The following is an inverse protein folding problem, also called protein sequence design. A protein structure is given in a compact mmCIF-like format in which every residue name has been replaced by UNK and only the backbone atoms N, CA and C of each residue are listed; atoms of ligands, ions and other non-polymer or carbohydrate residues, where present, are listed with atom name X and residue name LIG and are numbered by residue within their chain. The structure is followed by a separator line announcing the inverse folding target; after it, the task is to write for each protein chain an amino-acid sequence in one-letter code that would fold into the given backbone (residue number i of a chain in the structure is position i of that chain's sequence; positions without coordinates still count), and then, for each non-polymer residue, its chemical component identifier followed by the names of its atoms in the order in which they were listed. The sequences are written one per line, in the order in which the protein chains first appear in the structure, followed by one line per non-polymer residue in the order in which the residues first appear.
data_IF_638502762402
#
_entry.id   IF_638502762402
#
_cell.length_a   1.000
_cell.length_b   1.000
_cell.length_c   1.000
_cell.angle_alpha   90.00
_cell.angle_beta   90.00
_cell.angle_gamma   90.00
#
_symmetry.space_group_name_H-M   'P 1'
#
loop_
_entity.id
_entity.type
_entity.pdbx_description
1 polymer ?
#
# COMPACT_ATOMS: atom_id res chain seq x y z
N UNK A 1 -24.55 11.59 1.53
CA UNK A 1 -23.34 12.53 1.39
C UNK A 1 -22.68 12.06 0.14
N UNK A 2 -22.34 13.40 -0.84
CA UNK A 2 -21.62 13.04 -1.85
C UNK A 2 -19.56 12.87 -1.30
N UNK A 3 -19.19 12.42 -2.55
CA UNK A 3 -17.24 12.55 -1.62
C UNK A 3 -16.86 13.60 -1.10
N UNK A 4 -17.38 14.67 -1.96
CA UNK A 4 -16.40 16.00 -2.04
C UNK A 4 -17.62 17.21 -0.69
N UNK A 5 -18.36 16.36 -0.09
CA UNK A 5 -19.07 17.18 0.91
C UNK A 5 -18.38 17.34 1.86
N UNK A 6 -17.99 18.88 2.48
CA UNK A 6 -17.31 19.31 3.48
C UNK A 6 -17.71 18.62 4.74
N UNK A 7 -17.56 17.86 5.62
CA UNK A 7 -17.54 17.50 6.97
C UNK A 7 -17.37 18.66 8.28
N UNK A 8 -18.69 18.50 9.08
CA UNK A 8 -18.64 19.53 10.48
C UNK A 8 -17.78 18.65 11.14
N UNK A 9 -18.01 17.32 11.62
CA UNK A 9 -17.27 16.63 12.33
C UNK A 9 -17.60 14.90 11.98
N UNK A 10 -16.68 14.34 12.31
CA UNK A 10 -16.88 12.76 12.26
C UNK A 10 -16.70 12.21 13.90
N UNK A 11 -17.39 11.24 14.44
CA UNK A 11 -17.56 10.86 15.52
C UNK A 11 -17.41 9.16 15.20
N UNK A 12 -16.28 8.51 15.98
CA UNK A 12 -15.90 7.01 16.63
C UNK A 12 -16.84 6.77 17.79
N UNK A 13 -17.86 5.29 17.41
CA UNK A 13 -18.42 5.47 18.90
C UNK A 13 -17.90 3.78 18.89
N UNK A 14 -17.68 3.51 20.40
CA UNK A 14 -16.46 2.51 20.67
C UNK A 14 -17.57 1.79 21.60
N UNK A 15 -17.00 0.56 21.21
CA UNK A 15 -17.81 -0.71 22.04
C UNK A 15 -17.33 -0.24 23.46
N UNK A 16 -18.33 -0.99 24.39
CA UNK A 16 -17.87 -1.54 25.97
C UNK A 16 -16.42 -1.40 26.33
N UNK A 17 -15.60 -2.60 25.25
CA UNK A 17 -14.24 -2.94 24.97
C UNK A 17 -13.30 -2.26 24.56
N UNK A 18 -13.71 -1.37 23.90
CA UNK A 18 -12.77 -0.38 23.15
C UNK A 18 -11.92 -0.77 22.07
N UNK A 19 -12.65 -2.72 21.49
CA UNK A 19 -11.94 -3.22 20.63
C UNK A 19 -12.60 -2.51 19.29
N UNK A 20 -14.18 -2.16 19.20
CA UNK A 20 -14.29 -2.21 18.18
C UNK A 20 -14.82 -0.77 18.01
N UNK A 21 -15.26 0.00 16.87
CA UNK A 21 -16.18 1.29 16.95
C UNK A 21 -17.12 1.29 15.52
N UNK A 22 -17.99 1.99 15.29
CA UNK A 22 -18.52 2.52 14.12
C UNK A 22 -18.08 3.77 14.02
N UNK A 23 -17.84 4.13 12.39
CA UNK A 23 -17.48 5.79 12.52
C UNK A 23 -18.75 6.13 11.83
N UNK A 24 -18.93 7.04 11.98
CA UNK A 24 -19.70 8.34 11.65
C UNK A 24 -19.56 9.54 11.06
N UNK A 25 -19.90 10.30 9.75
CA UNK A 25 -19.39 11.29 9.90
C UNK A 25 -20.69 11.93 9.88
N UNK A 26 -20.95 14.02 9.61
CA UNK A 26 -21.75 14.72 10.08
C UNK A 26 -21.17 15.44 8.94
N UNK A 27 -22.03 16.28 7.80
CA UNK A 27 -21.77 17.50 7.14
C UNK A 27 -23.26 17.73 6.22
N UNK A 28 -23.23 18.82 5.84
CA UNK A 28 -24.66 19.57 5.31
C UNK A 28 -25.70 19.11 5.90
N UNK A 29 -25.67 19.09 7.49
CA UNK A 29 -27.14 19.19 8.05
C UNK A 29 -27.71 17.67 8.18
N UNK A 30 -26.69 16.63 7.91
CA UNK A 30 -26.64 15.18 7.26
C UNK A 30 -25.75 14.29 8.55
N UNK A 31 -26.44 13.26 9.02
CA UNK A 31 -25.10 12.47 9.87
C UNK A 31 -25.00 10.61 8.85
N UNK A 32 -24.09 10.34 8.39
CA UNK A 32 -24.35 8.59 7.86
C UNK A 32 -23.10 7.96 8.25
N UNK A 33 -23.20 6.69 8.80
CA UNK A 33 -22.42 5.29 8.84
C UNK A 33 -21.58 5.05 7.96
N UNK A 34 -20.54 5.55 8.49
CA UNK A 34 -19.10 5.47 7.04
C UNK A 34 -18.45 4.07 7.34
N UNK A 35 -18.27 3.51 8.68
CA UNK A 35 -17.75 2.22 8.65
C UNK A 35 -17.93 1.60 10.28
N UNK A 36 -17.83 0.16 10.11
CA UNK A 36 -17.66 -0.25 11.15
C UNK A 36 -16.38 -1.54 11.18
N UNK A 37 -15.59 -1.86 12.15
CA UNK A 37 -14.96 -2.58 12.14
C UNK A 37 -14.16 -2.91 13.96
N UNK A 38 -13.14 -2.99 13.74
CA UNK A 38 -11.46 -3.23 14.73
C UNK A 38 -11.36 -1.87 14.76
N UNK A 39 -11.06 -1.26 16.03
CA UNK A 39 -10.75 0.11 16.95
C UNK A 39 -8.93 0.33 16.42
N UNK A 40 -8.22 -0.48 16.51
CA UNK A 40 -6.94 -1.14 16.68
C UNK A 40 -6.14 -0.26 15.66
N UNK A 41 -6.48 0.06 14.07
CA UNK A 41 -5.88 0.32 13.27
C UNK A 41 -5.86 1.80 12.98
N UNK A 42 -6.71 2.12 13.79
CA UNK A 42 -7.08 3.72 14.18
C UNK A 42 -6.31 4.10 14.96
N UNK A 43 -6.26 3.49 15.97
CA UNK A 43 -5.12 3.65 17.49
C UNK A 43 -3.48 3.82 16.87
N UNK A 44 -3.26 3.70 15.94
CA UNK A 44 -1.61 3.23 15.27
C UNK A 44 -1.47 4.91 15.05
N UNK A 45 -2.49 5.97 14.22
CA UNK A 45 -2.52 7.24 13.61
C UNK A 45 -3.75 8.42 14.37
N UNK A 46 -4.11 8.03 15.33
CA UNK A 46 -5.25 8.34 15.80
C UNK A 46 -4.54 9.08 17.11
N UNK A 47 -3.97 9.80 17.78
CA UNK A 47 -3.60 9.48 18.98
C UNK A 47 -4.49 10.00 20.54
N UNK A 48 -5.59 11.30 19.43
CA UNK A 48 -6.42 10.92 20.08
C UNK A 48 -6.97 9.88 20.65
N UNK A 49 -7.69 8.91 19.70
CA UNK A 49 -8.18 7.68 19.88
C UNK A 49 -7.10 6.79 21.22
N UNK A 50 -5.74 6.98 21.34
CA UNK A 50 -5.20 6.08 22.25
C UNK A 50 -5.51 7.00 23.65
N UNK A 51 -5.57 8.17 23.70
CA UNK A 51 -5.42 8.76 25.39
C UNK A 51 -6.84 7.95 25.46
N UNK A 52 -7.97 8.73 24.55
CA UNK A 52 -9.31 7.93 24.49
C UNK A 52 -9.74 6.89 25.43
N UNK A 53 -9.04 5.58 24.45
CA UNK A 53 -9.07 4.23 24.87
C UNK A 53 -9.00 4.06 26.14
N UNK A 54 -7.37 4.71 26.58
CA UNK A 54 -6.69 4.58 28.25
C UNK A 54 -7.93 5.09 29.10
N UNK A 55 -8.74 6.19 28.83
CA UNK A 55 -9.83 7.36 29.27
C UNK A 55 -11.00 6.14 29.84
N UNK A 56 -11.28 4.95 29.26
CA UNK A 56 -12.53 4.12 28.71
C UNK A 56 -13.61 5.23 28.15
N UNK A 57 -13.35 5.84 27.25
CA UNK A 57 -14.14 7.50 26.38
C UNK A 57 -15.19 6.27 25.18
N UNK A 58 -16.33 6.51 25.64
CA UNK A 58 -17.46 5.65 25.02
C UNK A 58 -17.60 6.62 22.81
N UNK A 59 -16.90 7.90 23.19
CA UNK A 59 -17.55 8.47 21.73
C UNK A 59 -16.04 9.51 21.60
N UNK A 60 -15.37 9.06 20.30
CA UNK A 60 -14.26 10.05 20.14
C UNK A 60 -14.68 10.96 18.95
N UNK A 61 -14.71 12.14 19.07
CA UNK A 61 -15.56 13.24 18.14
C UNK A 61 -13.75 13.52 17.49
N UNK A 62 -13.86 13.99 16.21
CA UNK A 62 -12.79 14.27 15.15
C UNK A 62 -13.97 15.67 14.71
N UNK A 63 -12.96 16.98 15.19
CA UNK A 63 -13.56 18.04 14.57
C UNK A 63 -12.11 18.90 13.99
N UNK A 64 -12.23 19.53 13.10
CA UNK A 64 -11.25 20.14 12.53
C UNK A 64 -11.51 21.38 13.13
N UNK A 65 -10.13 21.96 14.00
CA UNK A 65 -9.69 23.17 14.65
C UNK A 65 -10.42 24.14 13.61
N UNK A 66 -9.79 25.88 14.07
CA UNK A 66 -10.37 26.91 13.63
C UNK A 66 -8.96 26.93 12.55
N UNK A 67 -9.10 26.06 11.68
CA UNK A 67 -8.36 26.24 10.38
C UNK A 67 -9.00 26.53 9.33
N UNK A 68 -8.66 27.36 8.55
CA UNK A 68 -8.95 28.48 7.18
C UNK A 68 -9.60 27.61 6.09
N UNK A 69 -8.54 26.32 5.92
CA UNK A 69 -8.67 25.48 4.80
C UNK A 69 -9.59 24.02 4.99
N UNK A 70 -10.07 23.79 6.19
CA UNK A 70 -10.34 22.46 6.55
C UNK A 70 -11.83 22.46 5.53
N UNK A 71 -12.37 23.01 4.92
CA UNK A 71 -13.18 22.46 3.68
C UNK A 71 -12.34 21.98 2.40
N UNK A 72 -11.26 21.84 2.33
CA UNK A 72 -10.68 21.66 0.98
C UNK A 72 -10.28 20.02 1.47
N UNK A 73 -9.78 19.57 2.41
CA UNK A 73 -9.30 18.47 3.21
C UNK A 73 -10.36 17.45 3.66
N UNK A 74 -10.89 18.10 4.48
CA UNK A 74 -12.27 17.44 5.48
C UNK A 74 -13.09 17.00 4.85
N UNK A 75 -13.33 16.17 3.96
CA UNK A 75 -14.92 16.38 3.07
C UNK A 75 -14.84 14.48 3.32
N UNK A 76 -15.96 14.18 3.18
CA UNK A 76 -16.13 12.54 3.10
C UNK A 76 -15.06 11.47 2.49
N UNK A 77 -14.56 11.78 1.06
CA UNK A 77 -13.92 11.26 0.25
C UNK A 77 -12.80 11.04 0.64
N UNK A 78 -12.15 12.12 1.33
CA UNK A 78 -11.29 11.73 2.36
C UNK A 78 -11.05 10.95 3.65
N UNK A 79 -11.65 11.09 4.65
CA UNK A 79 -12.20 10.15 5.60
C UNK A 79 -12.36 8.88 4.98
N UNK A 80 -12.83 8.64 4.16
CA UNK A 80 -13.25 7.37 3.43
C UNK A 80 -12.10 6.78 2.96
N UNK A 81 -11.03 7.27 2.47
CA UNK A 81 -9.66 7.14 1.70
C UNK A 81 -9.05 6.60 3.08
N UNK A 82 -9.11 7.38 3.93
CA UNK A 82 -8.32 7.45 5.22
C UNK A 82 -8.66 5.84 6.46
N UNK A 83 -10.29 6.07 6.42
CA UNK A 83 -10.21 4.34 6.67
C UNK A 83 -9.88 3.33 5.81
N UNK A 84 -10.09 3.36 4.49
CA UNK A 84 -9.67 2.37 3.88
C UNK A 84 -8.30 2.07 3.96
N UNK A 85 -7.48 3.10 3.87
CA UNK A 85 -5.62 3.04 4.06
C UNK A 85 -5.63 2.52 5.64
N UNK A 86 -6.12 2.75 6.80
CA UNK A 86 -5.74 1.76 7.92
C UNK A 86 -6.66 0.45 8.20
N UNK A 87 -7.45 0.07 7.41
CA UNK A 87 -8.11 -0.95 7.88
C UNK A 87 -7.48 -2.11 6.37
N UNK A 88 -6.99 -1.96 5.85
CA UNK A 88 -6.01 -2.78 4.71
C UNK A 88 -4.83 -2.17 4.72
N UNK A 89 -3.60 -2.15 5.53
CA UNK A 89 -2.19 -1.89 5.24
C UNK A 89 -1.61 -2.81 4.54
N UNK A 90 -1.92 -4.22 4.85
CA UNK A 90 -1.13 -5.27 4.39
C UNK A 90 -1.27 -5.43 2.68
N UNK A 91 -2.87 -4.60 2.23
CA UNK A 91 -2.58 -4.59 0.54
C UNK A 91 -1.84 -3.28 -0.04
N UNK A 92 -1.24 -2.37 0.44
CA UNK A 92 0.22 -1.39 -0.30
C UNK A 92 1.29 -2.22 -0.13
N UNK A 93 1.38 -2.52 1.40
CA UNK A 93 3.05 -3.61 1.52
C UNK A 93 3.69 -4.11 0.82
N UNK A 94 1.93 -5.15 0.45
CA UNK A 94 2.20 -6.29 -1.06
C UNK A 94 2.95 -5.58 -2.01
N UNK A 95 2.10 -4.31 -2.55
CA UNK A 95 2.64 -3.91 -3.90
C UNK A 95 3.23 -3.59 -3.66
N UNK A 96 4.06 -2.92 -2.81
CA UNK A 96 5.08 -1.90 -2.81
C UNK A 96 6.32 -3.25 -2.42
N UNK A 97 6.20 -4.42 -1.94
CA UNK A 97 6.90 -5.32 -2.00
C UNK A 97 7.50 -6.10 -3.24
N UNK A 98 6.74 -6.43 -3.73
CA UNK A 98 6.27 -7.22 -5.22
C UNK A 98 7.34 -6.03 -6.71
N UNK A 99 6.58 -4.65 -6.26
CA UNK A 99 7.22 -3.48 -7.06
C UNK A 99 9.09 -3.65 -7.17
N UNK A 100 9.18 -3.77 -5.86
CA UNK A 100 10.59 -3.46 -5.47
C UNK A 100 11.42 -4.82 -6.04
N UNK A 101 10.99 -6.26 -5.79
CA UNK A 101 11.31 -7.38 -5.90
C UNK A 101 11.48 -7.18 -7.78
N UNK A 102 10.18 -6.81 -8.49
CA UNK A 102 10.53 -6.88 -9.83
C UNK A 102 12.03 -6.18 -9.97
N UNK A 103 11.92 -4.75 -9.46
CA UNK A 103 13.23 -4.13 -10.01
C UNK A 103 13.94 -4.56 -10.11
N UNK A 104 14.24 -5.45 -8.58
CA UNK A 104 15.53 -6.31 -8.52
C UNK A 104 15.65 -7.13 -9.43
N UNK A 105 14.88 -7.78 -9.85
CA UNK A 105 14.72 -8.92 -10.60
C UNK A 105 15.42 -8.62 -12.20
N UNK A 106 14.91 -7.35 -12.56
CA UNK A 106 15.01 -6.83 -13.42
C UNK A 106 16.25 -5.88 -14.14
N UNK A 107 16.86 -5.64 -12.66
CA UNK A 107 18.24 -4.96 -12.49
C UNK A 107 18.95 -6.26 -12.95
N UNK A 108 18.89 -7.30 -11.99
CA UNK A 108 19.75 -8.63 -12.00
C UNK A 108 19.51 -9.56 -13.33
N UNK A 109 18.70 -9.40 -14.23
CA UNK A 109 18.49 -9.91 -15.76
C UNK A 109 19.40 -8.92 -16.35
N UNK A 110 19.47 -7.95 -16.47
CA UNK A 110 20.28 -6.58 -17.00
C UNK A 110 21.96 -7.00 -17.24
N UNK A 111 22.13 -7.65 -15.63
CA UNK A 111 23.56 -7.68 -14.95
C UNK A 111 23.73 -8.97 -15.67
N UNK A 112 23.08 -9.61 -15.50
CA UNK A 112 23.50 -11.17 -15.99
C UNK A 112 23.45 -11.51 -17.72
N UNK A 113 22.18 -11.13 -17.89
CA UNK A 113 21.86 -10.51 -19.93
C UNK A 113 23.73 -10.26 -20.19
N UNK A 114 23.99 -9.05 -19.90
CA UNK A 114 25.13 -7.95 -20.27
C UNK A 114 26.56 -8.81 -19.52
N UNK A 115 26.67 -9.68 -19.40
CA UNK A 115 28.05 -10.57 -18.95
C UNK A 115 28.80 -10.91 -20.68
N UNK A 116 29.20 -10.21 -21.03
CA UNK A 116 30.57 -9.82 -22.50
C UNK A 116 30.64 -8.52 -22.84
N UNK A 117 31.52 -8.29 -22.38
CA UNK A 117 32.15 -6.24 -23.10
C UNK A 117 33.44 -5.94 -22.78
N UNK A 118 34.49 -6.63 -21.63
CA UNK A 118 35.89 -6.05 -21.67
C UNK A 118 36.60 -7.09 -20.53
N UNK A 119 37.63 -7.53 -21.37
CA UNK A 119 39.24 -7.76 -20.80
C UNK A 119 39.18 -9.13 -20.34
N UNK A 120 39.81 -10.09 -20.22
CA UNK A 120 40.90 -10.40 -20.88
C UNK A 120 41.55 -11.75 -21.68
N UNK A 121 42.27 -10.92 -22.91
CA UNK A 121 42.78 -11.68 -23.81
C UNK A 121 44.05 -12.54 -22.84
N UNK A 122 44.55 -13.94 -22.44
CA UNK A 122 45.28 -14.77 -21.64
C UNK A 122 44.96 -16.28 -21.87
N UNK A 123 44.77 -16.84 -22.62
CA UNK A 123 45.46 -18.39 -23.15
C UNK A 123 44.91 -19.55 -21.71
N UNK A 124 44.73 -20.39 -22.08
CA UNK A 124 44.25 -21.84 -21.86
C UNK A 124 43.25 -22.31 -20.96
N UNK A 125 42.54 -22.90 -21.21
CA UNK A 125 41.72 -23.70 -20.69
C UNK A 125 40.17 -24.10 -21.47
N UNK A 126 40.21 -24.93 -22.04
CA UNK A 126 39.18 -25.38 -22.89
C UNK A 126 38.07 -26.33 -22.36
N UNK A 127 37.72 -26.29 -20.76
CA UNK A 127 36.86 -27.21 -19.74
C UNK A 127 35.70 -26.08 -19.14
N UNK A 128 36.52 -25.19 -18.57
CA UNK A 128 35.58 -24.43 -17.68
C UNK A 128 34.63 -23.32 -18.33
N UNK A 129 34.54 -23.04 -19.43
CA UNK A 129 33.38 -22.42 -20.11
C UNK A 129 32.22 -22.50 -20.43
N UNK A 130 32.23 -24.10 -20.69
CA UNK A 130 30.51 -24.18 -21.01
C UNK A 130 29.18 -24.68 -19.60
N UNK A 131 30.13 -25.18 -18.42
CA UNK A 131 29.41 -25.32 -17.39
C UNK A 131 29.19 -24.11 -16.71
N UNK A 132 29.99 -23.08 -16.98
CA UNK A 132 29.48 -21.88 -16.34
C UNK A 132 27.94 -20.84 -17.33
N UNK A 133 28.70 -21.22 -18.22
CA UNK A 133 27.69 -20.76 -19.67
C UNK A 133 26.50 -21.30 -19.65
N UNK A 134 26.06 -22.77 -18.90
CA UNK A 134 24.95 -23.09 -18.80
C UNK A 134 24.25 -23.02 -17.52
N UNK A 135 25.08 -23.15 -16.39
CA UNK A 135 24.71 -22.23 -15.43
C UNK A 135 24.29 -20.69 -15.23
N UNK A 136 24.96 -19.74 -15.75
CA UNK A 136 24.41 -19.07 -16.28
C UNK A 136 22.50 -18.20 -17.06
N UNK A 137 22.82 -19.34 -18.05
CA UNK A 137 21.67 -19.73 -19.13
C UNK A 137 20.62 -20.37 -17.77
N UNK A 138 20.43 -20.93 -16.93
CA UNK A 138 20.09 -21.83 -16.37
C UNK A 138 19.99 -20.45 -14.90
N UNK A 139 20.46 -19.75 -14.57
CA UNK A 139 20.16 -18.46 -13.87
C UNK A 139 19.58 -17.44 -13.92
N UNK A 140 19.39 -17.33 -15.79
CA UNK A 140 18.78 -16.16 -16.78
C UNK A 140 16.94 -16.82 -16.95
N UNK A 141 16.98 -18.14 -16.69
CA UNK A 141 15.68 -18.99 -16.86
C UNK A 141 14.88 -18.43 -15.36
N UNK A 142 15.87 -18.83 -14.43
CA UNK A 142 15.15 -19.23 -13.20
C UNK A 142 14.87 -17.25 -12.76
N UNK A 143 15.36 -16.55 -13.27
CA UNK A 143 14.99 -14.94 -12.97
C UNK A 143 14.26 -15.05 -14.07
N UNK A 144 13.80 -15.06 -15.56
CA UNK A 144 12.41 -15.07 -16.09
C UNK A 144 11.44 -15.57 -15.30
N UNK A 145 11.21 -16.82 -14.72
CA UNK A 145 10.41 -17.29 -14.16
C UNK A 145 9.94 -17.01 -12.99
N UNK A 146 10.74 -16.37 -12.24
CA UNK A 146 10.56 -15.63 -10.95
C UNK A 146 10.13 -13.52 -11.19
N UNK A 147 10.21 -13.54 -12.39
CA UNK A 147 10.07 -12.32 -13.35
C UNK A 147 8.68 -12.53 -13.57
N UNK A 148 8.20 -13.54 -14.13
CA UNK A 148 6.92 -13.77 -14.78
C UNK A 148 5.85 -14.05 -13.29
N UNK A 149 6.00 -14.65 -12.65
CA UNK A 149 5.37 -14.86 -10.94
C UNK A 149 5.61 -13.31 -10.44
N UNK A 150 6.47 -12.52 -9.95
CA UNK A 150 6.18 -11.16 -9.53
C UNK A 150 5.10 -10.04 -10.41
N UNK A 151 5.54 -10.71 -11.55
CA UNK A 151 4.82 -9.43 -12.07
C UNK A 151 3.15 -9.80 -12.11
N UNK A 152 2.85 -11.28 -12.28
CA UNK A 152 0.63 -11.47 -11.77
C UNK A 152 0.77 -11.56 -10.10
N UNK A 153 1.70 -11.53 -8.93
CA UNK A 153 1.46 -11.38 -8.05
C UNK A 153 1.25 -9.51 -7.92
N UNK A 154 2.59 -8.79 -8.47
CA UNK A 154 2.09 -7.53 -8.45
C UNK A 154 1.09 -7.00 -9.09
N UNK A 155 0.22 -7.64 -10.27
CA UNK A 155 -1.21 -7.25 -10.87
C UNK A 155 -2.31 -7.67 -9.97
N UNK A 156 -2.40 -8.79 -9.23
CA UNK A 156 -3.22 -9.21 -8.42
C UNK A 156 -3.12 -8.32 -7.06
N UNK A 157 -1.96 -8.02 -6.57
CA UNK A 157 -1.99 -7.00 -4.69
C UNK A 157 -2.67 -5.78 -5.54
N UNK A 158 -2.27 -5.49 -6.96
CA UNK A 158 -2.82 -4.32 -7.28
C UNK A 158 -4.41 -4.12 -7.74
N UNK A 159 -4.98 -5.19 -8.56
CA UNK A 159 -6.72 -5.56 -8.12
C UNK A 159 -7.24 -5.44 -6.77
N UNK A 160 -6.45 -5.74 -5.89
CA UNK A 160 -6.94 -5.78 -4.44
C UNK A 160 -6.65 -4.51 -3.75
N UNK A 161 -5.45 -3.45 -3.79
CA UNK A 161 -5.56 -2.16 -3.99
C UNK A 161 -6.32 -1.32 -4.29
N UNK A 162 -6.64 -1.22 -5.81
CA UNK A 162 -7.60 -0.54 -6.77
C UNK A 162 -9.45 -1.11 -6.02
N UNK A 163 -9.54 -2.46 -5.95
CA UNK A 163 -10.84 -2.73 -4.77
C UNK A 163 -10.83 -2.28 -3.54
N UNK A 164 -10.09 -2.11 -2.72
CA UNK A 164 -9.77 -1.48 -1.78
C UNK A 164 -9.73 0.57 -1.75
N UNK A 165 -9.60 0.76 -2.88
CA UNK A 165 -10.21 1.95 -3.16
C UNK A 165 -9.19 2.91 -3.64
N UNK A 166 -7.49 2.56 -3.57
CA UNK A 166 -6.27 3.13 -3.38
C UNK A 166 -6.16 3.65 -5.05
N UNK A 167 -5.56 4.50 -5.06
CA UNK A 167 -5.01 5.79 -6.13
C UNK A 167 -3.50 4.63 -6.72
N UNK A 168 -3.33 3.87 -7.54
CA UNK A 168 -1.82 2.97 -7.67
C UNK A 168 -1.27 4.04 -8.47
N UNK A 169 -1.74 4.76 -9.62
CA UNK A 169 -0.52 5.98 -10.24
C UNK A 169 0.26 6.48 -9.27
N UNK A 170 0.13 6.77 -8.17
CA UNK A 170 0.61 7.38 -6.75
C UNK A 170 2.02 6.79 -6.54
N UNK A 171 1.50 5.41 -6.64
CA UNK A 171 2.43 4.82 -5.55
C UNK A 171 3.79 3.83 -6.64
N UNK A 172 3.97 4.07 -7.41
CA UNK A 172 4.82 3.51 -8.36
C UNK A 172 5.85 3.98 -9.63
N UNK A 173 6.91 3.00 -9.50
CA UNK A 173 7.58 3.07 -10.47
C UNK A 173 7.92 1.97 -11.94
N UNK A 174 6.63 0.96 -11.41
CA UNK A 174 6.54 -0.14 -12.79
C UNK A 174 4.97 0.09 -13.64
N UNK A 175 5.24 -0.16 -14.13
CA UNK A 175 4.00 -0.19 -15.53
C UNK A 175 2.87 -0.93 -15.53
N UNK A 176 3.26 -2.15 -15.10
CA UNK A 176 2.68 -2.99 -14.98
C UNK A 176 1.25 -3.28 -14.35
N UNK A 177 0.81 -2.21 -13.77
CA UNK A 177 -0.96 -1.76 -13.31
C UNK A 177 -1.71 -1.24 -13.64
N UNK A 178 -1.00 -0.51 -15.27
CA UNK A 178 -1.80 0.59 -15.78
C UNK A 178 -2.66 0.03 -16.93
#
# INVERSE_FOLDING_TARGET
MKSETPLDYAVFQLSPKCSRCELFVSGDGSMEKLASGLLKPFVAHLRIAEEQVASAAQLVKLEVGRSKNAATWFTKGTLERFVRFVSTPEVLELVNTFDAEMSQLEAARRIYSQGAGDQLSGGGGSGVTAADDATKKELLRAIDVRLAAVRQDLSTACARAAAAGFNIDSLRTSNVCR
#
